data_IF_143816296738
#
_entry.id   IF_143816296738
#
_cell.length_a   1.000
_cell.length_b   1.000
_cell.length_c   1.000
_cell.angle_alpha   90.00
_cell.angle_beta   90.00
_cell.angle_gamma   90.00
#
_symmetry.space_group_name_H-M   'P 1'
#
loop_
_entity.id
_entity.type
_entity.pdbx_description
1 polymer ?
#
# COMPACT_ATOMS: atom_id res chain seq x y z
N UNK A 1 5.16 -1.93 34.72
CA UNK A 1 5.37 -0.58 34.68
C UNK A 1 3.98 -0.15 35.21
N UNK A 2 3.34 0.79 35.71
CA UNK A 2 2.23 1.23 36.24
C UNK A 2 1.61 1.48 35.00
N UNK A 3 -0.02 1.04 34.52
CA UNK A 3 -0.64 0.92 33.12
C UNK A 3 -0.66 2.39 32.75
N UNK A 4 0.60 2.88 32.09
CA UNK A 4 -0.33 4.35 31.73
C UNK A 4 -1.46 4.51 30.86
N UNK A 5 -2.38 5.27 31.27
CA UNK A 5 -3.42 5.89 30.83
C UNK A 5 -3.62 6.20 29.59
N UNK A 6 -4.64 5.14 28.53
CA UNK A 6 -4.82 5.95 27.03
C UNK A 6 -5.33 7.35 27.04
N UNK A 7 -5.03 8.21 25.96
CA UNK A 7 -5.59 9.61 25.82
C UNK A 7 -6.62 9.36 25.77
N UNK A 8 -7.54 10.63 25.84
CA UNK A 8 -8.89 10.67 25.63
C UNK A 8 -9.00 10.85 24.28
N UNK A 9 -8.25 11.26 23.38
CA UNK A 9 -8.38 10.74 21.86
C UNK A 9 -7.77 9.23 21.58
N UNK A 10 -7.70 8.47 22.32
CA UNK A 10 -7.35 7.31 21.54
C UNK A 10 -7.90 6.59 20.39
N UNK A 11 -9.10 6.93 20.08
CA UNK A 11 -10.08 6.49 19.11
C UNK A 11 -9.74 6.76 17.83
N UNK A 12 -9.70 8.24 18.11
CA UNK A 12 -8.92 9.41 16.85
C UNK A 12 -7.67 8.98 16.34
N UNK A 13 -6.84 8.97 17.47
CA UNK A 13 -5.37 8.23 16.80
C UNK A 13 -5.39 6.99 15.80
N UNK A 14 -6.12 5.96 16.73
CA UNK A 14 -6.28 5.12 15.86
C UNK A 14 -7.50 4.61 14.79
N UNK A 15 -7.72 6.04 15.08
CA UNK A 15 -8.42 5.25 13.19
C UNK A 15 -7.44 6.30 12.31
N UNK A 16 -6.69 7.51 12.64
CA UNK A 16 -5.28 7.63 12.02
C UNK A 16 -4.17 6.38 11.46
N UNK A 17 -3.60 6.07 12.52
CA UNK A 17 -3.02 4.95 12.70
C UNK A 17 -3.78 3.82 11.37
N UNK A 18 -5.11 3.64 11.11
CA UNK A 18 -5.59 2.81 10.36
C UNK A 18 -5.65 3.27 9.08
N UNK A 19 -5.95 4.89 8.99
CA UNK A 19 -6.03 4.89 7.25
C UNK A 19 -4.11 5.25 7.18
N UNK A 20 -3.52 5.26 8.03
CA UNK A 20 -1.81 5.11 7.59
C UNK A 20 -1.48 4.20 6.82
N UNK A 21 -2.18 3.04 7.20
CA UNK A 21 -1.73 1.80 7.03
C UNK A 21 -0.90 1.32 6.28
N UNK A 22 0.24 1.21 7.63
CA UNK A 22 1.78 0.44 8.18
C UNK A 22 1.80 -0.47 8.81
N UNK A 23 0.51 -0.48 9.45
CA UNK A 23 0.82 -2.17 10.40
C UNK A 23 0.39 -3.48 9.57
N UNK A 24 1.65 -4.19 10.05
CA UNK A 24 1.78 -5.44 9.11
C UNK A 24 2.48 -5.15 8.09
N UNK A 25 3.11 -3.96 7.25
CA UNK A 25 3.67 -3.82 6.41
C UNK A 25 5.43 -4.50 6.41
N UNK A 26 6.11 -4.91 5.25
CA UNK A 26 6.98 -5.31 5.54
C UNK A 26 7.94 -3.83 5.55
N UNK A 27 9.24 -4.16 5.83
CA UNK A 27 10.82 -2.95 6.15
C UNK A 27 10.53 -2.23 4.74
N UNK A 28 10.90 -1.21 4.60
CA UNK A 28 11.36 -0.18 3.51
C UNK A 28 12.59 0.66 4.18
N UNK A 29 13.37 0.73 2.80
CA UNK A 29 14.44 1.18 2.89
C UNK A 29 14.61 2.92 3.22
N UNK A 30 13.38 3.39 2.99
CA UNK A 30 13.44 5.12 3.44
C UNK A 30 12.77 5.23 5.00
N UNK A 31 13.25 4.06 5.39
CA UNK A 31 12.54 4.38 7.05
C UNK A 31 14.07 3.79 7.49
N UNK A 32 15.01 2.54 6.84
CA UNK A 32 15.72 2.06 7.13
C UNK A 32 17.21 2.84 7.04
N UNK A 33 17.10 3.55 6.36
CA UNK A 33 18.17 4.88 6.30
C UNK A 33 17.99 5.50 6.65
N UNK A 34 16.78 5.66 7.41
CA UNK A 34 17.13 7.45 8.98
C UNK A 34 17.70 6.63 10.44
N UNK A 35 17.17 5.27 10.44
CA UNK A 35 17.24 4.47 11.63
C UNK A 35 18.62 4.51 11.47
N UNK A 36 19.31 3.69 10.47
CA UNK A 36 20.54 3.53 10.62
C UNK A 36 21.61 4.55 10.45
N UNK A 37 20.84 6.00 9.77
CA UNK A 37 21.66 7.68 10.10
C UNK A 37 21.40 7.86 12.04
N UNK A 38 20.87 7.57 12.37
CA UNK A 38 20.55 8.06 13.67
C UNK A 38 21.67 6.94 14.91
N UNK A 39 21.92 5.72 14.17
CA UNK A 39 22.58 5.12 15.26
C UNK A 39 24.08 5.63 15.06
N UNK A 40 24.44 6.13 13.60
CA UNK A 40 25.60 6.91 13.35
C UNK A 40 26.36 7.98 14.13
N UNK A 41 24.54 8.63 13.96
CA UNK A 41 24.88 9.98 14.41
C UNK A 41 24.28 10.08 16.18
N UNK A 42 24.37 9.29 16.90
CA UNK A 42 24.21 9.58 18.04
C UNK A 42 25.09 8.62 18.78
N UNK A 43 25.53 7.65 18.37
CA UNK A 43 26.72 6.48 18.70
C UNK A 43 25.75 5.90 19.67
N UNK A 44 24.75 4.91 19.21
CA UNK A 44 24.01 4.19 19.77
C UNK A 44 24.06 3.22 19.19
N UNK A 45 23.70 1.96 19.83
CA UNK A 45 23.39 0.48 19.14
C UNK A 45 21.78 0.78 18.05
N UNK A 46 21.00 1.14 19.33
CA UNK A 46 19.52 0.89 18.71
C UNK A 46 18.69 2.20 18.36
N UNK A 47 18.00 2.07 17.38
CA UNK A 47 16.86 2.89 16.67
C UNK A 47 15.74 2.74 15.88
N UNK A 48 14.86 2.98 16.56
CA UNK A 48 13.80 2.15 16.01
C UNK A 48 12.53 3.50 15.27
N UNK A 49 12.07 2.96 14.48
CA UNK A 49 11.04 3.34 13.82
C UNK A 49 9.57 2.63 13.90
N UNK A 50 8.76 2.77 14.59
CA UNK A 50 7.31 2.01 14.95
C UNK A 50 6.06 3.24 14.61
N UNK A 51 5.04 2.06 14.63
CA UNK A 51 3.70 2.20 14.59
C UNK A 51 2.90 1.89 15.53
N UNK A 52 2.01 2.55 15.95
CA UNK A 52 1.50 2.28 17.96
C UNK A 52 0.07 1.91 17.68
N UNK A 53 -0.19 0.90 17.15
CA UNK A 53 -1.41 0.28 17.18
C UNK A 53 -2.33 0.32 18.18
N UNK A 54 -3.53 -0.38 18.54
CA UNK A 54 -3.87 -0.81 19.92
C UNK A 54 -3.41 -1.42 21.05
N UNK A 55 -2.65 -2.62 20.44
CA UNK A 55 -2.00 -3.37 21.35
C UNK A 55 -1.13 -3.90 21.30
N UNK A 56 -0.42 -3.58 20.27
CA UNK A 56 0.91 -3.65 19.32
C UNK A 56 1.71 -2.11 19.14
N UNK A 57 3.18 -2.17 19.07
CA UNK A 57 4.21 -1.66 18.25
C UNK A 57 4.53 -2.03 17.31
N UNK A 58 4.35 -1.89 16.22
CA UNK A 58 4.58 -2.39 14.88
C UNK A 58 6.15 -1.77 14.57
N UNK A 59 7.18 -2.39 14.64
CA UNK A 59 8.44 -2.07 13.94
C UNK A 59 8.47 -1.56 12.81
N UNK A 60 8.67 -0.69 11.61
CA UNK A 60 8.55 -0.23 10.87
C UNK A 60 10.04 -0.13 10.05
N UNK A 61 10.95 0.06 11.21
CA UNK A 61 12.12 -0.19 10.77
C UNK A 61 12.86 -0.20 12.36
N UNK A 62 13.86 -0.60 12.02
CA UNK A 62 14.96 -1.58 13.35
C UNK A 62 16.85 -1.62 12.78
N UNK A 63 17.55 -0.95 14.06
CA UNK A 63 18.65 -1.03 13.59
C UNK A 63 18.92 -1.55 15.52
N UNK A 64 19.49 -2.78 15.48
CA UNK A 64 20.21 -3.09 16.44
C UNK A 64 19.44 -3.65 17.91
N UNK A 65 17.81 -4.17 17.42
CA UNK A 65 16.94 -4.83 17.81
C UNK A 65 16.27 -5.88 16.76
N UNK A 66 16.22 -7.25 17.20
CA UNK A 66 15.11 -8.06 17.06
C UNK A 66 13.81 -8.51 16.94
N UNK A 67 12.98 -8.03 16.51
CA UNK A 67 11.63 -8.35 16.09
C UNK A 67 10.94 -7.66 15.32
N UNK A 68 9.65 -7.70 14.96
CA UNK A 68 8.91 -6.75 14.27
C UNK A 68 7.84 -6.32 14.43
N UNK A 69 7.30 -6.71 16.45
CA UNK A 69 6.05 -5.94 16.98
C UNK A 69 6.62 -6.36 18.42
N UNK A 70 6.19 -5.60 19.42
CA UNK A 70 5.91 -5.82 20.82
C UNK A 70 4.76 -5.52 21.41
N UNK A 71 4.46 -6.10 22.83
CA UNK A 71 3.16 -5.24 23.09
C UNK A 71 2.95 -4.24 23.67
N UNK A 72 2.54 -3.52 23.09
CA UNK A 72 2.18 -2.03 23.40
C UNK A 72 2.57 -1.38 25.03
N UNK A 73 1.83 -1.67 25.75
CA UNK A 73 2.00 -1.72 26.99
C UNK A 73 2.66 -2.02 27.99
N UNK A 74 4.09 -2.75 27.27
CA UNK A 74 5.01 -3.35 27.84
C UNK A 74 6.00 -2.40 27.23
N UNK A 75 6.38 -1.59 26.61
CA UNK A 75 6.92 -0.84 25.18
C UNK A 75 6.77 0.88 26.19
N UNK A 76 8.09 1.73 26.13
CA UNK A 76 8.63 3.25 26.36
C UNK A 76 7.97 3.81 25.48
N UNK A 77 7.13 3.59 23.61
CA UNK A 77 6.71 4.00 22.86
C UNK A 77 5.49 4.30 23.39
N UNK A 78 5.03 3.15 24.52
CA UNK A 78 3.41 3.73 24.38
C UNK A 78 3.41 5.15 25.96
N UNK A 79 4.64 5.14 26.12
CA UNK A 79 4.74 6.58 27.26
C UNK A 79 5.01 7.48 25.90
N UNK A 80 5.49 7.18 25.48
CA UNK A 80 6.33 8.64 23.83
C UNK A 80 4.80 8.88 23.45
N UNK A 81 3.92 8.16 23.07
CA UNK A 81 2.66 8.50 22.32
C UNK A 81 2.18 9.01 23.11
N UNK A 82 1.84 8.97 24.44
CA UNK A 82 0.99 10.03 24.92
C UNK A 82 1.34 11.78 25.60
N UNK A 83 2.56 11.78 25.36
CA UNK A 83 2.86 13.26 25.43
C UNK A 83 3.34 14.25 23.71
N UNK A 84 3.29 15.50 23.82
CA UNK A 84 3.98 15.91 22.27
C UNK A 84 5.43 16.07 22.64
N UNK A 85 5.87 15.66 23.62
CA UNK A 85 7.15 16.28 24.38
C UNK A 85 8.24 14.77 24.00
N UNK A 86 9.45 15.08 23.86
CA UNK A 86 10.34 13.58 23.79
C UNK A 86 10.07 12.92 25.38
N UNK A 87 10.02 11.65 25.00
CA UNK A 87 10.16 10.92 26.26
C UNK A 87 11.81 10.44 26.22
N UNK A 88 12.32 11.15 27.08
CA UNK A 88 14.27 10.82 27.69
C UNK A 88 13.92 9.59 28.87
N UNK A 89 14.47 9.05 29.03
CA UNK A 89 15.12 8.28 30.49
C UNK A 89 16.52 7.82 29.99
N UNK A 90 17.35 8.88 31.06
CA UNK A 90 18.86 8.45 31.17
C UNK A 90 19.11 7.02 31.48
N UNK A 91 18.53 6.53 32.14
CA UNK A 91 18.88 5.21 33.15
C UNK A 91 17.51 4.34 33.84
N UNK A 92 16.99 3.30 32.83
CA UNK A 92 15.79 2.84 32.97
C UNK A 92 15.58 1.96 34.28
N UNK A 93 17.30 1.15 34.87
CA UNK A 93 16.76 0.89 35.88
C UNK A 93 16.76 1.92 36.84
N UNK A 94 16.81 2.98 37.28
CA UNK A 94 16.31 4.05 38.40
C UNK A 94 15.40 4.62 38.41
N UNK A 95 14.60 4.84 36.64
CA UNK A 95 13.27 5.51 36.29
C UNK A 95 12.25 5.12 37.00
N UNK A 96 11.62 5.64 37.71
CA UNK A 96 10.70 5.21 38.39
C UNK A 96 9.15 5.07 37.72
N UNK A 97 9.16 5.93 36.36
CA UNK A 97 8.82 5.71 34.98
C UNK A 97 8.44 4.22 34.71
N UNK A 98 9.95 3.81 34.54
CA UNK A 98 9.81 2.40 33.58
C UNK A 98 10.74 1.47 34.06
N UNK A 99 11.64 2.02 35.38
CA UNK A 99 11.94 0.76 36.07
C UNK A 99 11.89 -0.99 36.30
N UNK A 100 10.52 -0.86 36.01
CA UNK A 100 9.91 -2.27 36.54
C UNK A 100 9.62 -2.64 35.30
N UNK A 101 9.63 -2.54 34.01
CA UNK A 101 9.60 -2.76 32.42
C UNK A 101 10.63 -3.82 32.56
N UNK A 102 10.06 -5.09 32.02
CA UNK A 102 10.90 -6.20 31.50
C UNK A 102 11.96 -5.78 30.29
N UNK A 103 11.83 -4.26 29.84
CA UNK A 103 13.06 -3.86 29.25
C UNK A 103 13.81 -2.95 29.26
N UNK A 104 13.95 -2.65 31.09
CA UNK A 104 15.44 -1.95 31.68
C UNK A 104 16.28 -2.18 31.84
N UNK A 105 16.76 -3.35 31.85
CA UNK A 105 18.12 -3.75 31.74
C UNK A 105 18.76 -4.41 30.04
N UNK A 106 17.85 -3.93 29.00
CA UNK A 106 18.23 -4.24 27.57
C UNK A 106 18.25 -2.67 27.00
N UNK A 107 16.80 -1.92 27.08
CA UNK A 107 16.83 -0.23 27.29
C UNK A 107 17.00 -0.15 27.73
N UNK A 108 18.54 0.35 28.47
CA UNK A 108 18.73 1.04 29.56
C UNK A 108 19.09 3.11 29.32
N UNK A 109 19.49 3.25 28.28
CA UNK A 109 18.98 4.64 27.85
C UNK A 109 17.93 4.30 26.83
N UNK A 110 17.10 4.95 26.97
CA UNK A 110 16.10 5.45 25.94
C UNK A 110 15.78 7.19 25.46
N UNK A 111 15.90 7.51 24.26
CA UNK A 111 15.08 9.34 23.42
C UNK A 111 14.14 8.63 22.43
N UNK A 112 12.55 8.92 23.08
CA UNK A 112 11.97 8.66 21.79
C UNK A 112 10.60 9.66 21.49
N UNK A 113 10.49 10.35 19.99
CA UNK A 113 10.06 10.97 19.55
C UNK A 113 8.73 10.80 19.01
N UNK A 114 7.03 11.06 19.48
CA UNK A 114 6.37 10.81 18.57
C UNK A 114 6.37 11.44 17.44
N UNK A 115 5.80 10.28 16.39
CA UNK A 115 5.48 10.47 14.68
C UNK A 115 4.03 11.09 14.82
N UNK A 116 3.65 11.86 13.72
CA UNK A 116 2.76 12.91 13.48
C UNK A 116 2.40 12.30 12.12
N UNK A 117 1.31 11.93 12.09
CA UNK A 117 0.50 12.12 10.88
C UNK A 117 -1.51 12.38 11.20
N UNK A 118 -1.58 13.37 9.95
CA UNK A 118 -2.79 13.30 10.29
C UNK A 118 -3.24 14.31 11.75
N UNK A 119 -2.58 15.10 12.35
CA UNK A 119 -2.76 15.86 13.91
C UNK A 119 -2.80 14.71 15.24
N UNK A 120 -2.39 13.32 14.96
CA UNK A 120 -2.24 12.76 15.60
C UNK A 120 -0.92 11.88 15.93
N UNK A 121 -0.90 11.39 17.01
CA UNK A 121 0.43 10.71 17.01
C UNK A 121 0.11 9.14 17.03
N UNK A 122 0.92 8.85 16.05
CA UNK A 122 0.72 7.35 15.45
C UNK A 122 1.52 6.15 15.40
N UNK A 123 2.81 6.58 15.93
CA UNK A 123 4.19 6.11 16.27
C UNK A 123 5.23 6.58 17.05
N UNK A 124 6.48 6.26 16.90
CA UNK A 124 7.55 6.88 17.43
C UNK A 124 8.91 6.55 16.84
N UNK A 125 9.70 7.36 16.76
CA UNK A 125 11.15 7.13 16.36
C UNK A 125 11.92 7.69 18.24
N UNK A 126 12.66 5.99 17.71
CA UNK A 126 13.30 6.76 19.05
C UNK A 126 15.06 6.05 18.87
N UNK A 127 15.68 6.15 19.83
CA UNK A 127 16.74 6.10 19.84
C UNK A 127 17.06 4.86 21.44
N UNK A 128 18.24 4.17 21.25
CA UNK A 128 18.54 3.47 22.76
C UNK A 128 19.73 2.90 23.00
N UNK A 129 20.45 2.49 24.50
CA UNK A 129 21.32 2.26 24.64
C UNK A 129 21.35 0.85 25.74
N UNK A 130 21.84 -0.27 25.78
CA UNK A 130 22.36 -1.10 26.94
C UNK A 130 23.31 -0.26 27.99
N UNK A 131 23.38 1.25 27.97
CA UNK A 131 24.29 1.61 28.84
C UNK A 131 23.11 3.18 29.28
N UNK A 132 23.59 3.85 30.46
CA UNK A 132 23.24 5.15 31.15
C UNK A 132 23.40 6.22 29.63
N UNK A 133 23.08 7.08 29.41
CA UNK A 133 23.49 8.33 28.38
C UNK A 133 22.79 9.51 28.84
N UNK A 134 23.84 10.50 29.13
CA UNK A 134 23.26 12.18 29.20
C UNK A 134 22.82 12.60 27.95
N UNK A 135 21.90 13.22 27.65
CA UNK A 135 21.13 13.83 26.47
C UNK A 135 20.63 15.14 26.58
N UNK A 136 21.47 15.92 25.83
CA UNK A 136 21.03 17.09 26.31
C UNK A 136 19.76 18.14 24.62
N UNK A 137 20.08 19.26 24.87
CA UNK A 137 19.12 20.36 24.25
C UNK A 137 18.92 19.85 22.66
N UNK A 138 20.91 19.95 22.36
CA UNK A 138 21.38 19.40 20.70
C UNK A 138 21.02 18.47 20.24
N UNK A 139 21.08 17.12 20.97
CA UNK A 139 20.47 16.09 20.70
C UNK A 139 19.04 15.36 20.99
N UNK A 140 18.38 16.62 21.67
CA UNK A 140 16.68 16.39 21.42
C UNK A 140 16.41 16.89 19.95
N UNK A 141 16.85 18.04 19.96
CA UNK A 141 16.82 19.02 18.34
C UNK A 141 16.81 17.87 17.22
N UNK A 142 18.16 17.76 17.39
CA UNK A 142 18.55 16.73 16.19
C UNK A 142 17.93 15.21 16.17
N UNK A 143 17.06 14.70 17.33
CA UNK A 143 16.73 13.58 16.67
C UNK A 143 15.02 14.31 16.76
N UNK A 144 14.62 15.25 17.12
CA UNK A 144 12.87 15.76 16.39
C UNK A 144 13.07 16.28 14.88
N UNK A 145 14.72 16.66 14.81
CA UNK A 145 14.67 16.78 12.92
C UNK A 145 14.65 15.51 12.00
N UNK A 146 15.42 14.17 12.97
CA UNK A 146 15.04 12.82 12.14
C UNK A 146 13.78 12.56 12.09
N UNK A 147 12.92 13.00 13.47
CA UNK A 147 11.26 12.36 13.37
C UNK A 147 10.86 13.03 12.40
N UNK A 148 10.89 14.37 12.14
CA UNK A 148 10.67 15.10 11.11
C UNK A 148 10.34 14.23 9.63
N UNK A 149 11.89 13.52 9.27
CA UNK A 149 11.97 13.48 8.13
C UNK A 149 11.43 11.58 7.92
N UNK A 150 10.93 11.22 9.18
CA UNK A 150 10.56 10.08 9.64
C UNK A 150 9.18 10.32 9.12
N UNK A 151 8.64 11.01 9.33
CA UNK A 151 7.15 11.71 9.45
C UNK A 151 6.96 12.13 7.80
N UNK A 152 7.37 12.35 7.09
CA UNK A 152 7.83 12.75 5.70
C UNK A 152 7.43 11.63 4.65
N UNK A 153 8.35 10.53 5.37
CA UNK A 153 7.90 8.86 4.77
C UNK A 153 7.00 8.30 4.65
N UNK A 154 6.53 8.66 6.21
CA UNK A 154 5.23 7.83 6.39
C UNK A 154 3.88 8.87 5.96
N UNK A 155 3.99 9.99 5.07
CA UNK A 155 3.42 10.55 4.04
C UNK A 155 3.71 10.11 3.00
N UNK A 156 4.48 10.17 1.86
CA UNK A 156 4.95 9.52 1.55
C UNK A 156 4.47 7.96 0.87
N UNK A 157 4.91 7.31 2.04
CA UNK A 157 4.06 6.35 1.99
C UNK A 157 2.74 5.21 1.80
N UNK A 158 2.13 6.50 2.36
CA UNK A 158 0.29 6.57 2.06
C UNK A 158 0.13 7.06 0.81
N UNK A 159 0.36 7.82 0.79
CA UNK A 159 0.40 8.16 -0.85
C UNK A 159 0.25 7.39 -1.46
N UNK A 160 1.56 6.87 -2.04
CA UNK A 160 1.97 5.49 -2.66
C UNK A 160 1.03 4.31 -2.55
N UNK A 161 0.74 3.82 -1.66
CA UNK A 161 -0.14 2.95 -1.59
C UNK A 161 -1.86 3.44 -1.72
N UNK A 162 -2.08 4.44 -1.71
CA UNK A 162 -3.55 5.31 -2.36
C UNK A 162 -3.19 5.24 -3.83
N UNK A 163 -2.50 6.46 -4.32
CA UNK A 163 -2.28 5.72 -6.13
C UNK A 163 -2.66 4.12 -6.57
N UNK A 164 -1.20 3.30 -5.97
CA UNK A 164 -1.24 1.87 -6.61
C UNK A 164 -3.24 1.20 -6.48
N UNK A 165 -3.78 1.49 -5.48
CA UNK A 165 -5.08 1.36 -5.23
C UNK A 165 -6.22 2.17 -6.46
N UNK A 166 -5.66 3.26 -6.28
CA UNK A 166 -6.67 4.32 -6.98
C UNK A 166 -6.35 3.76 -8.76
N UNK A 167 -4.95 3.17 -8.99
CA UNK A 167 -4.83 2.72 -10.45
C UNK A 167 -5.98 1.61 -10.70
N UNK A 168 -5.55 0.61 -9.40
CA UNK A 168 -6.03 -0.84 -9.48
C UNK A 168 -7.72 -0.49 -9.60
N UNK A 169 -8.31 0.42 -9.14
CA UNK A 169 -9.81 0.44 -9.10
C UNK A 169 -10.17 1.05 -10.76
N UNK A 170 -9.31 2.00 -11.16
CA UNK A 170 -9.00 2.47 -12.62
C UNK A 170 -9.34 1.68 -13.70
N UNK A 171 -8.25 0.51 -13.53
CA UNK A 171 -7.81 -0.60 -14.58
C UNK A 171 -9.10 -1.63 -14.50
N UNK A 172 -9.82 -1.73 -13.07
CA UNK A 172 -11.03 -2.62 -13.32
C UNK A 172 -12.15 -2.02 -14.11
N UNK A 173 -12.40 -0.92 -13.56
CA UNK A 173 -13.36 0.15 -13.96
C UNK A 173 -13.41 -0.22 -15.86
N UNK A 174 -12.01 0.44 -16.19
CA UNK A 174 -11.76 0.43 -17.42
C UNK A 174 -11.90 -0.77 -17.98
N UNK A 175 -11.56 -2.12 -17.57
CA UNK A 175 -12.18 -3.63 -18.06
C UNK A 175 -13.94 -3.76 -18.01
N UNK A 176 -14.07 -3.29 -17.08
CA UNK A 176 -15.80 -3.76 -16.93
C UNK A 176 -16.37 -2.50 -18.23
N UNK A 177 -15.58 -1.46 -18.50
CA UNK A 177 -16.34 -0.57 -19.59
C UNK A 177 -16.40 -0.75 -20.88
N UNK A 178 -15.33 -1.82 -21.16
CA UNK A 178 -14.31 -2.44 -22.33
C UNK A 178 -14.44 -3.13 -23.11
N UNK A 179 -15.00 -4.59 -21.90
CA UNK A 179 -15.08 -5.68 -22.54
C UNK A 179 -16.55 -6.15 -22.17
N UNK A 180 -17.25 -7.02 -23.08
CA UNK A 180 -18.58 -7.72 -23.38
C UNK A 180 -18.08 -8.66 -22.24
N UNK A 181 -19.39 -8.38 -21.48
CA UNK A 181 -19.29 -9.94 -19.89
C UNK A 181 -19.40 -10.70 -20.75
N UNK A 182 -20.12 -11.15 -21.71
CA UNK A 182 -20.40 -12.87 -22.06
C UNK A 182 -19.38 -13.54 -22.45
N UNK A 183 -18.72 -12.84 -23.51
CA UNK A 183 -17.65 -13.29 -24.26
C UNK A 183 -16.34 -12.95 -23.88
N UNK A 184 -15.79 -12.04 -23.11
CA UNK A 184 -14.57 -11.33 -22.40
C UNK A 184 -13.68 -10.64 -23.79
N UNK A 185 -14.33 -10.78 -24.91
CA UNK A 185 -13.72 -9.79 -26.09
C UNK A 185 -13.88 -8.18 -25.24
N UNK A 186 -13.48 -7.75 -26.66
CA UNK A 186 -13.39 -6.23 -26.45
C UNK A 186 -15.40 -5.67 -26.90
N UNK A 187 -16.08 -4.50 -25.97
CA UNK A 187 -17.32 -4.38 -26.41
C UNK A 187 -17.47 -3.28 -28.10
N UNK A 188 -18.89 -3.44 -28.19
CA UNK A 188 -19.10 -2.65 -29.69
C UNK A 188 -18.13 -1.09 -29.08
N UNK A 189 -18.24 -0.22 -28.44
CA UNK A 189 -17.67 1.03 -27.72
C UNK A 189 -16.26 0.87 -27.72
N UNK A 190 -15.57 -0.07 -27.25
CA UNK A 190 -13.97 -0.41 -27.06
C UNK A 190 -13.62 -1.05 -28.73
N UNK A 191 -14.02 -1.71 -29.30
CA UNK A 191 -13.56 -2.46 -30.77
C UNK A 191 -13.11 -0.88 -31.50
N UNK A 192 -14.62 -0.46 -31.43
CA UNK A 192 -14.44 0.69 -32.38
C UNK A 192 -13.27 2.05 -32.15
N UNK A 193 -13.26 2.33 -30.97
CA UNK A 193 -12.35 3.34 -30.45
C UNK A 193 -10.91 2.92 -30.72
N UNK A 194 -10.28 1.60 -31.01
CA UNK A 194 -9.25 0.92 -31.06
C UNK A 194 -8.75 0.83 -32.83
N UNK A 195 -10.24 0.59 -33.41
CA UNK A 195 -10.10 0.79 -35.34
C UNK A 195 -9.84 2.19 -35.26
N UNK A 196 -10.53 3.67 -34.44
CA UNK A 196 -10.37 4.60 -35.23
C UNK A 196 -8.51 4.85 -34.94
N UNK A 197 -8.53 4.89 -33.36
CA UNK A 197 -6.93 5.06 -32.89
C UNK A 197 -6.03 4.10 -34.03
N UNK A 198 -6.05 2.74 -34.71
CA UNK A 198 -5.12 2.31 -35.30
C UNK A 198 -5.36 2.89 -36.75
N UNK A 199 -6.37 3.25 -37.47
CA UNK A 199 -6.58 4.43 -38.44
C UNK A 199 -6.22 5.32 -38.18
N UNK A 200 -5.89 6.32 -37.41
CA UNK A 200 -4.87 7.99 -37.17
C UNK A 200 -3.20 7.35 -37.31
N UNK A 201 -3.23 6.16 -36.20
CA UNK A 201 -1.93 5.93 -36.28
C UNK A 201 -1.29 5.13 -37.63
N UNK A 202 -1.83 4.57 -38.51
CA UNK A 202 -1.53 4.39 -40.06
C UNK A 202 -0.77 5.51 -40.88
N UNK A 203 -1.14 6.71 -40.73
CA UNK A 203 -0.67 7.50 -41.55
C UNK A 203 -0.24 7.63 -42.79
N UNK A 204 -1.08 6.68 -43.65
CA UNK A 204 -0.87 6.25 -45.10
C UNK A 204 0.07 5.15 -45.32
N UNK A 205 0.90 4.46 -44.43
CA UNK A 205 1.77 3.59 -44.47
C UNK A 205 1.82 2.19 -44.33
N UNK A 206 0.79 2.02 -42.91
CA UNK A 206 0.29 1.11 -43.13
C UNK A 206 -1.44 0.42 -43.16
N UNK A 207 -1.47 -0.84 -43.26
CA UNK A 207 -2.68 -0.66 -44.11
C UNK A 207 -3.72 -1.69 -42.80
N UNK A 208 -5.08 -1.29 -41.74
CA UNK A 208 -5.55 -1.93 -41.06
C UNK A 208 -6.56 -3.07 -41.75
N UNK A 209 -6.35 -4.18 -41.57
CA UNK A 209 -7.83 -4.73 -42.25
C UNK A 209 -8.69 -5.30 -40.95
N UNK A 210 -10.12 -5.07 -41.76
CA UNK A 210 -10.82 -5.29 -40.61
C UNK A 210 -11.59 -6.31 -40.95
N UNK A 211 -12.15 -7.05 -40.32
CA UNK A 211 -13.26 -8.70 -40.59
C UNK A 211 -14.32 -8.58 -40.18
N UNK A 212 -15.79 -8.26 -40.76
CA UNK A 212 -17.02 -8.94 -39.58
C UNK A 212 -17.21 -10.52 -39.85
N UNK A 213 -17.25 -10.52 -38.46
CA UNK A 213 -17.83 -11.93 -38.36
C UNK A 213 -19.21 -12.13 -37.51
N UNK A 214 -20.09 -13.01 -38.40
CA UNK A 214 -21.21 -13.52 -37.94
C UNK A 214 -21.61 -14.73 -37.57
N UNK A 215 -22.54 -15.08 -36.62
CA UNK A 215 -22.71 -16.93 -36.72
C UNK A 215 -24.22 -16.82 -37.41
N UNK A 216 -23.96 -17.75 -38.51
CA UNK A 216 -24.97 -18.37 -39.12
C UNK A 216 -26.15 -19.45 -38.11
N UNK A 217 -27.25 -18.70 -38.40
CA UNK A 217 -28.69 -19.45 -37.77
C UNK A 217 -28.35 -19.22 -36.33
N UNK A 218 -27.34 -17.90 -35.99
CA UNK A 218 -27.97 -18.22 -34.45
C UNK A 218 -29.32 -17.76 -33.82
N UNK A 219 -30.03 -17.38 -34.31
CA UNK A 219 -31.76 -17.29 -34.21
C UNK A 219 -32.38 -18.90 -33.50
N UNK A 220 -31.59 -19.16 -34.67
CA UNK A 220 -32.40 -21.03 -34.42
C UNK A 220 -32.13 -21.62 -33.74
N UNK A 221 -30.55 -21.27 -33.08
CA UNK A 221 -30.14 -22.30 -32.39
C UNK A 221 -30.49 -21.60 -30.78
N UNK A 222 -31.33 -20.41 -31.01
CA UNK A 222 -31.57 -19.76 -29.70
C UNK A 222 -33.13 -20.05 -29.45
N UNK A 223 -34.09 -20.79 -30.70
CA UNK A 223 -35.36 -20.92 -30.74
C UNK A 223 -35.71 -22.42 -30.22
N UNK A 224 -34.33 -23.10 -30.66
CA UNK A 224 -34.39 -24.85 -30.84
C UNK A 224 -33.81 -25.03 -29.50
N UNK A 225 -33.12 -24.66 -28.67
CA UNK A 225 -32.24 -25.12 -27.40
C UNK A 225 -31.86 -24.11 -26.19
N UNK A 226 -32.36 -23.13 -26.55
CA UNK A 226 -32.98 -21.95 -26.10
C UNK A 226 -31.34 -20.77 -25.33
N UNK A 227 -31.61 -20.20 -24.74
CA UNK A 227 -30.94 -18.50 -24.63
C UNK A 227 -29.46 -19.18 -24.03
N UNK A 228 -29.23 -20.09 -23.12
CA UNK A 228 -28.10 -20.48 -22.39
C UNK A 228 -27.28 -21.30 -23.24
N UNK A 229 -27.99 -21.83 -24.55
CA UNK A 229 -27.08 -22.34 -25.34
C UNK A 229 -26.69 -21.92 -26.57
N UNK A 230 -27.26 -20.32 -26.77
CA UNK A 230 -26.79 -20.15 -27.79
C UNK A 230 -25.43 -18.62 -26.70
N UNK A 231 -25.86 -18.57 -25.65
CA UNK A 231 -24.76 -18.24 -24.62
C UNK A 231 -23.29 -18.97 -24.58
N UNK A 232 -23.16 -20.44 -24.85
CA UNK A 232 -22.56 -20.80 -24.77
C UNK A 232 -21.71 -21.15 -26.36
N UNK A 233 -22.79 -20.84 -27.07
CA UNK A 233 -21.91 -20.85 -28.81
C UNK A 233 -21.07 -19.35 -28.68
N UNK A 234 -22.20 -18.38 -28.33
CA UNK A 234 -21.19 -17.53 -28.01
C UNK A 234 -19.93 -17.26 -27.30
N UNK A 235 -19.70 -17.76 -26.57
CA UNK A 235 -18.55 -17.78 -25.92
C UNK A 235 -17.14 -18.74 -26.59
N UNK A 236 -17.72 -19.85 -26.88
CA UNK A 236 -16.74 -20.83 -27.85
C UNK A 236 -16.60 -20.32 -29.18
N UNK A 237 -17.34 -19.19 -30.03
CA UNK A 237 -17.38 -18.72 -31.26
C UNK A 237 -16.27 -17.08 -30.96
N UNK A 238 -16.01 -17.03 -29.92
CA UNK A 238 -15.09 -15.97 -28.85
C UNK A 238 -14.22 -16.50 -29.18
N UNK A 239 -14.08 -17.62 -28.27
CA UNK A 239 -12.37 -18.08 -27.60
C UNK A 239 -11.67 -18.52 -29.39
N UNK A 240 -12.36 -19.31 -30.15
CA UNK A 240 -12.10 -19.52 -31.36
C UNK A 240 -11.03 -18.54 -32.41
N UNK A 241 -12.02 -17.51 -31.97
CA UNK A 241 -11.61 -16.03 -32.82
C UNK A 241 -10.49 -15.55 -32.36
N UNK A 242 -10.12 -15.73 -30.50
CA UNK A 242 -9.25 -14.94 -30.17
C UNK A 242 -8.19 -15.68 -30.60
N UNK A 243 -8.01 -17.21 -30.95
CA UNK A 243 -7.20 -18.08 -30.33
C UNK A 243 -6.79 -18.44 -32.09
N UNK A 244 -7.57 -17.74 -33.28
CA UNK A 244 -7.03 -18.04 -34.25
C UNK A 244 -6.27 -16.29 -34.72
N UNK A 245 -6.54 -15.40 -33.90
CA UNK A 245 -6.02 -13.99 -33.86
C UNK A 245 -4.55 -13.70 -33.19
N UNK A 246 -3.62 -12.82 -33.54
CA UNK A 246 -2.54 -12.80 -33.33
C UNK A 246 -2.76 -11.92 -31.88
N UNK A 247 -1.94 -12.27 -31.25
CA UNK A 247 -1.56 -11.18 -29.44
C UNK A 247 -2.19 -9.22 -30.10
N UNK A 248 -1.14 -9.01 -31.45
CA UNK A 248 -1.36 -7.83 -31.85
C UNK A 248 -2.51 -7.40 -32.45
N UNK A 249 -3.79 -8.14 -33.23
CA UNK A 249 -4.89 -8.03 -33.20
C UNK A 249 -6.17 -8.11 -32.23
N UNK A 250 -7.00 -7.09 -32.53
CA UNK A 250 -8.36 -6.45 -31.44
C UNK A 250 -9.17 -7.43 -31.83
N UNK A 251 -10.03 -7.78 -31.26
CA UNK A 251 -10.86 -9.07 -31.51
C UNK A 251 -12.41 -8.20 -30.57
N UNK A 252 -13.41 -7.69 -31.24
CA UNK A 252 -14.69 -7.56 -30.44
C UNK A 252 -16.02 -7.78 -30.94
N UNK A 253 -16.69 -7.76 -29.74
CA UNK A 253 -18.93 -8.67 -30.20
C UNK A 253 -19.03 -7.06 -30.58
N UNK A 254 -19.68 -6.68 -31.29
CA UNK A 254 -20.20 -5.64 -31.90
C UNK A 254 -21.60 -5.49 -32.02
N UNK A 255 -22.19 -7.26 -31.63
CA UNK A 255 -24.13 -7.16 -31.68
C UNK A 255 -24.26 -8.44 -31.29
N UNK A 256 -25.31 -8.73 -31.45
CA UNK A 256 -26.28 -10.00 -30.70
C UNK A 256 -25.14 -11.03 -31.00
N UNK A 257 -24.72 -11.33 -31.92
CA UNK A 257 -23.73 -12.37 -33.04
C UNK A 257 -22.44 -12.29 -33.38
N UNK A 258 -22.64 -10.80 -34.02
CA UNK A 258 -21.82 -9.93 -34.77
C UNK A 258 -20.08 -9.78 -33.67
N UNK A 259 -19.02 -10.39 -34.80
CA UNK A 259 -17.93 -9.90 -34.33
C UNK A 259 -16.86 -9.16 -35.14
N UNK A 260 -16.11 -8.32 -34.71
CA UNK A 260 -15.46 -7.47 -35.43
C UNK A 260 -13.89 -7.85 -35.23
N UNK A 261 -12.81 -8.07 -36.00
CA UNK A 261 -11.51 -8.61 -35.97
C UNK A 261 -10.68 -7.06 -36.48
N UNK A 262 -9.51 -6.62 -35.86
CA UNK A 262 -9.32 -5.70 -36.48
C UNK A 262 -7.41 -6.57 -36.43
N UNK A 263 -7.05 -6.31 -37.61
CA UNK A 263 -5.61 -6.46 -37.92
C UNK A 263 -4.47 -5.85 -38.18
N UNK A 264 -3.30 -5.48 -38.19
CA UNK A 264 -2.83 -5.05 -38.79
C UNK A 264 -2.00 -5.58 -40.13
N UNK A 265 -1.44 -5.04 -40.96
CA UNK A 265 -0.81 -5.86 -42.01
C UNK A 265 0.17 -4.95 -42.46
#
# INVERSE_FOLDING_TARGET
MPEAAYPPTEDQRLAAVRRLGLLGTPAEERFDRITRLATRLFDVPMAVIDVVGEKVAWLKSAQGFDGFEGMRRDSYCHHTVLDDETFIVRDARTDPRVHDSGFANTWVFYAGVPLWFEGERVGVFCIGDTKPRDFDADADRLLRDLAVMAERELQVARLSATQLALARVNDELRMMANVDVLTRLWNRRAIFEIAEAERLRANGTARLAALLVDIDHFKSINDTFGHAAGDEVLRASAQRLRASTRSVDAVGRIGGEEFLVLGRC
#
